data_IF_276798834797
#
_entry.id   IF_276798834797
#
_cell.length_a   1.000
_cell.length_b   1.000
_cell.length_c   1.000
_cell.angle_alpha   90.00
_cell.angle_beta   90.00
_cell.angle_gamma   90.00
#
_symmetry.space_group_name_H-M   'P 1'
#
loop_
_entity.id
_entity.type
_entity.pdbx_description
1 polymer ?
2 non-polymer ?
3 water ?
#
# COMPACT_ATOMS: atom_id res chain seq x y z
N UNK A 1 -26.10 -21.18 22.76
CA UNK A 1 -27.42 -21.68 22.39
C UNK A 1 -27.45 -22.19 20.97
N UNK A 2 -28.16 -21.47 20.11
CA UNK A 2 -28.24 -21.84 18.70
C UNK A 2 -28.19 -20.60 17.82
N UNK A 3 -27.09 -20.46 17.08
CA UNK A 3 -26.88 -19.29 16.25
C UNK A 3 -25.89 -19.57 15.11
N UNK A 4 -26.02 -18.81 14.03
CA UNK A 4 -25.16 -18.97 12.87
C UNK A 4 -23.74 -18.49 13.12
N UNK A 5 -22.85 -18.71 12.15
CA UNK A 5 -21.45 -18.30 12.25
C UNK A 5 -21.27 -16.79 12.33
N UNK A 6 -20.37 -16.33 13.20
CA UNK A 6 -20.07 -14.90 13.34
C UNK A 6 -18.56 -14.70 13.42
N UNK A 7 -18.02 -13.74 12.68
CA UNK A 7 -16.58 -13.53 12.64
C UNK A 7 -16.02 -12.92 13.91
N UNK A 8 -15.05 -13.62 14.50
CA UNK A 8 -14.32 -13.11 15.65
C UNK A 8 -13.00 -12.51 15.16
N UNK A 9 -12.35 -13.22 14.24
CA UNK A 9 -11.14 -12.71 13.60
C UNK A 9 -11.16 -13.03 12.10
N UNK A 10 -10.78 -12.04 11.29
CA UNK A 10 -10.73 -12.21 9.84
C UNK A 10 -9.29 -12.14 9.33
N UNK A 11 -9.03 -12.69 8.14
CA UNK A 11 -7.70 -12.65 7.53
C UNK A 11 -7.14 -11.24 7.40
N UNK A 12 -5.86 -11.09 7.72
CA UNK A 12 -5.15 -9.83 7.50
C UNK A 12 -4.17 -9.99 6.34
N UNK A 13 -3.83 -8.88 5.69
CA UNK A 13 -2.79 -8.89 4.66
C UNK A 13 -1.48 -9.35 5.28
N UNK A 14 -0.70 -10.12 4.52
CA UNK A 14 0.57 -10.62 5.02
C UNK A 14 1.63 -10.61 3.93
N UNK A 15 2.85 -10.26 4.30
CA UNK A 15 4.00 -10.26 3.40
C UNK A 15 5.07 -11.20 3.92
N UNK A 16 5.42 -12.20 3.13
CA UNK A 16 6.36 -13.23 3.57
C UNK A 16 7.80 -12.89 3.23
N UNK A 17 8.68 -12.86 4.24
CA UNK A 17 10.11 -12.66 4.04
C UNK A 17 10.79 -13.92 3.50
N UNK A 22 12.55 -19.66 9.38
CA UNK A 22 11.24 -20.27 9.56
C UNK A 22 10.35 -20.05 8.34
N UNK A 23 10.25 -21.08 7.50
CA UNK A 23 9.52 -20.97 6.25
C UNK A 23 8.06 -21.43 6.37
N UNK A 24 7.20 -20.54 6.84
CA UNK A 24 5.78 -20.84 7.01
C UNK A 24 4.91 -19.59 6.84
N UNK A 25 3.74 -19.77 6.22
CA UNK A 25 2.75 -18.69 6.15
C UNK A 25 1.50 -19.11 6.91
N UNK A 26 0.91 -18.19 7.68
CA UNK A 26 -0.35 -18.46 8.35
C UNK A 26 -1.38 -17.39 8.02
N UNK A 27 -2.54 -17.83 7.55
CA UNK A 27 -3.66 -16.92 7.30
C UNK A 27 -4.79 -17.21 8.29
N UNK A 28 -5.20 -16.17 9.00
CA UNK A 28 -6.10 -16.34 10.15
C UNK A 28 -7.58 -16.28 9.82
N UNK A 29 -8.34 -17.15 10.46
CA UNK A 29 -9.80 -17.08 10.41
C UNK A 29 -10.38 -17.75 11.65
N UNK A 30 -11.34 -17.08 12.28
CA UNK A 30 -11.97 -17.62 13.48
C UNK A 30 -13.40 -17.13 13.59
N UNK A 31 -14.32 -18.06 13.80
CA UNK A 31 -15.72 -17.72 13.99
C UNK A 31 -16.32 -18.46 15.18
N UNK A 32 -17.30 -17.85 15.83
CA UNK A 32 -18.05 -18.53 16.88
C UNK A 32 -19.43 -18.89 16.36
N UNK A 33 -19.92 -20.05 16.77
CA UNK A 33 -21.23 -20.51 16.33
C UNK A 33 -21.65 -21.78 17.03
N UNK A 34 -22.95 -22.08 16.94
CA UNK A 34 -23.49 -23.30 17.53
C UNK A 34 -24.47 -23.97 16.58
N UNK A 35 -24.14 -25.18 16.09
CA UNK A 35 -22.92 -25.93 16.40
C UNK A 35 -21.65 -25.33 15.79
N UNK A 36 -20.49 -25.82 16.24
CA UNK A 36 -19.21 -25.26 15.82
C UNK A 36 -19.02 -25.29 14.31
N UNK A 37 -18.86 -24.11 13.71
CA UNK A 37 -18.69 -23.94 12.27
C UNK A 37 -17.42 -24.60 11.72
N UNK A 38 -17.48 -24.99 10.46
CA UNK A 38 -16.31 -25.51 9.75
C UNK A 38 -15.84 -24.45 8.76
N UNK A 39 -14.56 -24.46 8.42
CA UNK A 39 -13.99 -23.42 7.59
C UNK A 39 -13.64 -23.91 6.19
N UNK A 40 -13.62 -22.98 5.24
CA UNK A 40 -13.18 -23.26 3.88
C UNK A 40 -12.44 -22.07 3.31
N UNK A 41 -11.32 -22.32 2.64
CA UNK A 41 -10.50 -21.23 2.11
C UNK A 41 -10.54 -21.18 0.59
N UNK A 42 -10.80 -19.99 0.07
CA UNK A 42 -10.75 -19.77 -1.37
C UNK A 42 -9.50 -18.99 -1.72
N UNK A 43 -9.05 -19.12 -2.96
CA UNK A 43 -8.04 -18.24 -3.49
C UNK A 43 -8.49 -17.78 -4.86
N UNK A 44 -8.49 -16.46 -5.07
CA UNK A 44 -8.88 -15.86 -6.34
C UNK A 44 -10.31 -16.17 -6.76
N UNK A 45 -11.16 -16.48 -5.79
CA UNK A 45 -12.55 -16.77 -6.08
C UNK A 45 -12.87 -18.25 -6.16
N UNK A 46 -11.85 -19.08 -6.23
CA UNK A 46 -12.06 -20.53 -6.33
C UNK A 46 -11.60 -21.24 -5.05
N UNK A 47 -12.40 -22.21 -4.61
CA UNK A 47 -12.11 -22.97 -3.40
C UNK A 47 -10.80 -23.74 -3.50
N UNK A 48 -10.01 -23.67 -2.44
CA UNK A 48 -8.79 -24.45 -2.34
C UNK A 48 -9.09 -25.84 -1.77
N UNK A 49 -8.55 -26.87 -2.42
CA UNK A 49 -8.62 -28.22 -1.87
C UNK A 49 -7.33 -28.50 -1.12
N UNK A 50 -7.41 -28.52 0.22
CA UNK A 50 -6.25 -28.69 1.09
C UNK A 50 -5.46 -29.96 0.78
N UNK A 51 -6.12 -30.92 0.14
CA UNK A 51 -5.49 -32.19 -0.21
C UNK A 51 -4.62 -32.07 -1.46
N UNK A 52 -4.87 -31.02 -2.25
CA UNK A 52 -4.18 -30.85 -3.53
C UNK A 52 -2.71 -30.51 -3.34
N UNK A 53 -2.33 -30.16 -2.10
CA UNK A 53 -0.96 -29.83 -1.80
C UNK A 53 -0.64 -30.11 -0.34
N UNK A 54 0.41 -30.90 -0.10
CA UNK A 54 0.81 -31.30 1.24
C UNK A 54 1.32 -30.12 2.06
N UNK A 55 1.68 -29.04 1.37
CA UNK A 55 2.13 -27.83 2.02
C UNK A 55 0.99 -27.12 2.76
N UNK A 56 -0.24 -27.54 2.47
CA UNK A 56 -1.41 -26.91 3.06
C UNK A 56 -1.98 -27.72 4.23
N UNK A 57 -1.86 -27.16 5.42
CA UNK A 57 -2.56 -27.72 6.58
C UNK A 57 -3.59 -26.70 7.04
N UNK A 58 -4.48 -27.11 7.94
CA UNK A 58 -5.50 -26.22 8.47
C UNK A 58 -5.71 -26.49 9.95
N UNK A 59 -5.61 -25.46 10.78
CA UNK A 59 -5.78 -25.59 12.21
C UNK A 59 -6.77 -24.58 12.76
N UNK A 60 -8.03 -24.99 12.89
CA UNK A 60 -9.12 -24.12 13.34
C UNK A 60 -9.26 -22.88 12.46
N UNK A 61 -9.55 -23.09 11.18
CA UNK A 61 -9.75 -21.99 10.26
C UNK A 61 -8.47 -21.31 9.83
N UNK A 62 -7.40 -21.54 10.58
CA UNK A 62 -6.11 -20.93 10.27
C UNK A 62 -5.39 -21.71 9.17
N UNK A 63 -5.36 -21.11 7.98
CA UNK A 63 -4.75 -21.72 6.80
C UNK A 63 -3.23 -21.55 6.84
N UNK A 64 -2.51 -22.65 6.70
CA UNK A 64 -1.05 -22.63 6.84
C UNK A 64 -0.34 -23.23 5.63
N UNK A 65 0.70 -22.52 5.16
CA UNK A 65 1.54 -23.02 4.08
C UNK A 65 2.98 -23.15 4.52
N UNK A 66 3.48 -24.38 4.59
CA UNK A 66 4.91 -24.60 4.77
C UNK A 66 5.57 -24.48 3.40
N UNK A 67 6.81 -23.99 3.38
CA UNK A 67 7.50 -23.66 2.14
C UNK A 67 6.68 -22.82 1.15
N UNK A 68 6.43 -21.55 1.51
CA UNK A 68 5.74 -20.62 0.60
C UNK A 68 6.54 -20.32 -0.65
N UNK A 69 5.85 -20.28 -1.78
CA UNK A 69 6.48 -19.92 -3.06
C UNK A 69 5.69 -18.79 -3.70
N UNK A 70 6.40 -17.74 -4.14
CA UNK A 70 5.74 -16.55 -4.67
C UNK A 70 4.80 -16.85 -5.82
N UNK A 71 5.19 -17.77 -6.69
CA UNK A 71 4.37 -18.11 -7.85
C UNK A 71 3.19 -18.98 -7.45
N UNK A 72 3.47 -20.02 -6.67
CA UNK A 72 2.46 -20.98 -6.25
C UNK A 72 1.39 -20.40 -5.33
N UNK A 73 1.78 -19.46 -4.46
CA UNK A 73 0.93 -19.08 -3.36
C UNK A 73 0.43 -17.62 -3.36
N UNK A 74 0.96 -16.78 -4.24
CA UNK A 74 0.49 -15.40 -4.29
C UNK A 74 -0.97 -15.37 -4.72
N UNK A 75 -1.72 -14.40 -4.18
CA UNK A 75 -3.12 -14.25 -4.54
C UNK A 75 -3.97 -13.67 -3.43
N UNK A 76 -5.27 -13.65 -3.66
CA UNK A 76 -6.22 -13.14 -2.67
C UNK A 76 -6.93 -14.28 -1.97
N UNK A 77 -6.85 -14.30 -0.65
CA UNK A 77 -7.43 -15.39 0.13
C UNK A 77 -8.67 -14.94 0.90
N UNK A 78 -9.64 -15.85 1.00
CA UNK A 78 -10.88 -15.57 1.72
C UNK A 78 -11.22 -16.74 2.64
N UNK A 79 -12.02 -16.46 3.67
CA UNK A 79 -12.44 -17.50 4.59
C UNK A 79 -13.95 -17.74 4.51
N UNK A 80 -14.33 -18.98 4.22
CA UNK A 80 -15.73 -19.35 4.08
C UNK A 80 -16.13 -20.21 5.27
N UNK A 81 -16.83 -19.61 6.25
CA UNK A 81 -17.24 -20.33 7.45
C UNK A 81 -18.71 -20.73 7.37
N UNK A 82 -19.00 -21.99 7.69
CA UNK A 82 -20.38 -22.52 7.62
C UNK A 82 -20.77 -23.41 8.79
N UNK A 83 -22.05 -23.35 9.14
CA UNK A 83 -22.67 -24.43 9.92
C UNK A 83 -24.03 -24.79 9.33
N UNK A 84 -24.88 -25.41 10.13
CA UNK A 84 -26.19 -25.84 9.68
C UNK A 84 -27.10 -24.66 9.35
N UNK A 85 -26.79 -23.49 9.90
CA UNK A 85 -27.66 -22.33 9.75
C UNK A 85 -27.26 -21.39 8.62
N UNK A 86 -26.10 -21.64 8.02
CA UNK A 86 -25.67 -20.83 6.88
C UNK A 86 -24.17 -20.57 6.82
N UNK A 87 -23.77 -19.82 5.80
CA UNK A 87 -22.36 -19.55 5.55
C UNK A 87 -22.05 -18.06 5.50
N UNK A 88 -20.83 -17.69 5.86
CA UNK A 88 -20.37 -16.31 5.71
C UNK A 88 -18.98 -16.26 5.09
N UNK A 89 -18.73 -15.20 4.32
CA UNK A 89 -17.45 -15.02 3.65
C UNK A 89 -16.68 -13.85 4.25
N UNK A 90 -15.38 -14.03 4.44
CA UNK A 90 -14.54 -13.00 5.03
C UNK A 90 -14.06 -12.00 3.98
N UNK A 91 -13.32 -11.00 4.42
CA UNK A 91 -12.69 -10.05 3.52
C UNK A 91 -11.56 -10.74 2.75
N UNK A 92 -11.22 -10.20 1.59
CA UNK A 92 -10.10 -10.73 0.83
C UNK A 92 -8.78 -10.25 1.43
N UNK A 93 -7.90 -11.19 1.75
CA UNK A 93 -6.58 -10.83 2.26
C UNK A 93 -5.50 -11.15 1.24
N UNK A 94 -4.57 -10.22 1.06
CA UNK A 94 -3.51 -10.38 0.09
C UNK A 94 -2.32 -11.16 0.67
N UNK A 95 -1.84 -12.12 -0.10
CA UNK A 95 -0.57 -12.77 0.21
C UNK A 95 0.46 -12.40 -0.84
N UNK A 96 1.47 -11.64 -0.43
CA UNK A 96 2.55 -11.26 -1.35
C UNK A 96 3.90 -11.61 -0.75
N UNK A 97 4.96 -11.35 -1.49
CA UNK A 97 6.29 -11.82 -1.08
C UNK A 97 7.36 -10.74 -1.15
N UNK A 98 8.22 -10.74 -0.14
CA UNK A 98 9.39 -9.87 -0.11
C UNK A 98 10.59 -10.61 -0.68
N UNK A 99 11.45 -9.89 -1.39
CA UNK A 99 12.63 -10.49 -2.01
C UNK A 99 13.66 -9.44 -2.40
N UNK A 100 14.93 -9.82 -2.35
CA UNK A 100 16.02 -8.89 -2.69
C UNK A 100 17.18 -9.61 -3.37
N UNK A 101 17.48 -9.18 -4.60
CA UNK A 101 18.58 -9.75 -5.35
C UNK A 101 19.88 -9.05 -5.02
N UNK A 102 20.97 -9.51 -5.62
CA UNK A 102 22.27 -8.85 -5.46
C UNK A 102 22.54 -7.90 -6.62
N UNK A 103 23.29 -6.83 -6.33
CA UNK A 103 23.71 -5.89 -7.36
C UNK A 103 24.46 -6.59 -8.49
N UNK A 104 24.51 -5.94 -9.65
CA UNK A 104 25.33 -6.43 -10.76
C UNK A 104 26.80 -6.39 -10.35
N UNK A 105 27.56 -7.39 -10.74
CA UNK A 105 28.96 -7.49 -10.37
C UNK A 105 29.85 -6.66 -11.27
N UNK A 106 29.32 -6.19 -12.39
CA UNK A 106 30.11 -5.46 -13.37
C UNK A 106 30.70 -4.18 -12.82
N UNK A 107 31.97 -3.93 -13.14
CA UNK A 107 32.65 -2.71 -12.72
C UNK A 107 31.92 -1.49 -13.27
N UNK A 108 31.84 -0.44 -12.47
CA UNK A 108 31.14 0.77 -12.89
C UNK A 108 32.12 1.86 -13.27
N UNK A 109 32.00 2.33 -14.51
CA UNK A 109 32.95 3.28 -15.08
C UNK A 109 33.03 4.58 -14.30
N UNK A 110 34.23 5.14 -14.22
CA UNK A 110 34.46 6.40 -13.53
C UNK A 110 33.65 7.52 -14.16
N UNK A 111 33.07 8.37 -13.32
CA UNK A 111 32.32 9.52 -13.81
C UNK A 111 33.14 10.79 -13.63
N UNK A 112 33.37 11.50 -14.71
CA UNK A 112 34.21 12.69 -14.67
C UNK A 112 33.41 13.96 -14.94
N UNK A 113 33.51 14.92 -14.02
CA UNK A 113 32.79 16.18 -14.14
C UNK A 113 33.69 17.35 -13.78
N UNK A 114 33.37 18.52 -14.33
CA UNK A 114 34.13 19.73 -14.03
C UNK A 114 33.92 20.15 -12.59
N UNK A 115 34.91 20.84 -12.03
CA UNK A 115 34.79 21.38 -10.68
C UNK A 115 33.67 22.41 -10.66
N UNK A 116 32.72 22.23 -9.76
CA UNK A 116 31.57 23.12 -9.68
C UNK A 116 30.35 22.59 -10.42
N UNK A 117 30.53 21.50 -11.16
CA UNK A 117 29.43 20.90 -11.90
C UNK A 117 28.67 19.94 -11.00
N UNK A 118 27.38 19.73 -11.30
CA UNK A 118 26.58 18.79 -10.54
C UNK A 118 26.68 17.40 -11.13
N UNK A 119 26.39 16.38 -10.32
CA UNK A 119 26.45 15.01 -10.79
C UNK A 119 25.31 14.19 -10.19
N UNK A 120 24.85 13.19 -10.94
CA UNK A 120 23.86 12.24 -10.44
C UNK A 120 24.42 10.83 -10.57
N UNK A 121 24.75 10.23 -9.43
CA UNK A 121 25.32 8.89 -9.42
C UNK A 121 24.22 7.84 -9.42
N UNK A 122 24.27 6.94 -10.40
CA UNK A 122 23.21 5.94 -10.57
C UNK A 122 23.37 4.78 -9.60
N UNK A 123 22.30 4.46 -8.88
CA UNK A 123 22.29 3.33 -7.97
C UNK A 123 22.26 2.03 -8.75
N UNK A 124 21.34 1.96 -9.71
CA UNK A 124 21.08 0.75 -10.49
C UNK A 124 20.89 -0.47 -9.60
N UNK A 125 19.83 -0.46 -8.77
CA UNK A 125 19.60 -1.50 -7.77
C UNK A 125 19.22 -2.84 -8.40
N UNK A 126 19.36 -3.94 -7.63
CA UNK A 126 18.97 -5.28 -8.10
C UNK A 126 17.46 -5.45 -8.10
N UNK A 127 16.96 -6.51 -8.77
CA UNK A 127 15.53 -6.84 -8.70
C UNK A 127 15.05 -6.97 -7.26
N UNK A 128 13.98 -6.25 -6.93
CA UNK A 128 13.52 -6.16 -5.55
C UNK A 128 12.05 -5.79 -5.47
N UNK A 129 11.55 -5.65 -4.25
CA UNK A 129 10.17 -5.25 -4.03
C UNK A 129 10.12 -3.77 -3.65
N UNK A 130 8.94 -3.14 -3.74
CA UNK A 130 8.82 -1.72 -3.39
C UNK A 130 9.08 -1.38 -1.92
N UNK A 131 9.43 -2.38 -1.10
CA UNK A 131 9.60 -2.14 0.32
C UNK A 131 11.06 -2.05 0.73
N UNK A 132 11.81 -1.15 0.09
CA UNK A 132 13.24 -1.06 0.36
C UNK A 132 13.70 0.34 0.75
N UNK A 133 14.92 0.43 1.26
CA UNK A 133 15.53 1.71 1.63
C UNK A 133 16.92 1.85 1.01
N UNK A 134 17.14 2.95 0.30
CA UNK A 134 18.44 3.19 -0.33
C UNK A 134 19.41 3.84 0.64
N UNK A 135 20.69 3.77 0.29
CA UNK A 135 21.77 4.29 1.15
C UNK A 135 23.09 4.34 0.38
N UNK A 136 23.90 5.35 0.65
CA UNK A 136 25.17 5.46 -0.06
C UNK A 136 26.39 5.52 0.86
N UNK A 137 27.51 5.03 0.35
CA UNK A 137 28.74 4.94 1.12
C UNK A 137 29.92 5.55 0.36
N UNK A 138 30.79 6.25 1.09
CA UNK A 138 31.98 6.87 0.52
C UNK A 138 33.24 6.07 0.82
N UNK A 139 33.79 5.50 -0.26
CA UNK A 139 35.00 4.65 -0.25
C UNK A 139 34.77 3.29 0.37
N UNK A 140 34.39 3.29 1.65
CA UNK A 140 34.18 2.07 2.41
C UNK A 140 32.99 2.23 3.33
N UNK A 141 32.25 1.15 3.57
CA UNK A 141 31.21 1.13 4.59
C UNK A 141 31.91 0.79 5.89
N UNK A 142 31.38 1.27 7.04
CA UNK A 142 30.22 2.15 7.14
C UNK A 142 30.56 3.65 7.13
N UNK A 143 31.34 4.11 6.17
CA UNK A 143 31.59 5.54 6.04
C UNK A 143 30.53 6.15 5.12
N UNK A 144 29.32 6.28 5.66
CA UNK A 144 28.17 6.77 4.89
C UNK A 144 28.40 8.20 4.38
N UNK A 145 27.72 8.53 3.29
CA UNK A 145 27.81 9.86 2.70
C UNK A 145 27.03 10.87 3.53
N UNK A 146 27.67 11.99 3.84
CA UNK A 146 27.04 13.06 4.60
C UNK A 146 25.96 13.75 3.77
N UNK A 147 24.74 13.80 4.30
CA UNK A 147 23.62 14.36 3.58
C UNK A 147 23.31 15.80 4.01
N UNK A 148 23.27 16.70 3.03
CA UNK A 148 22.88 18.08 3.28
C UNK A 148 22.21 18.69 2.04
N UNK A 149 22.24 20.01 1.93
CA UNK A 149 21.58 20.69 0.82
C UNK A 149 22.39 20.61 -0.47
N UNK A 150 23.56 19.98 -0.41
CA UNK A 150 24.37 19.79 -1.61
C UNK A 150 24.46 18.30 -1.96
N UNK A 151 24.17 17.44 -1.00
CA UNK A 151 24.21 16.00 -1.23
C UNK A 151 22.91 15.33 -0.76
N UNK A 152 22.16 14.79 -1.73
CA UNK A 152 20.85 14.24 -1.44
C UNK A 152 20.67 12.84 -2.02
N UNK A 153 20.01 11.98 -1.26
CA UNK A 153 19.71 10.62 -1.69
C UNK A 153 18.22 10.42 -1.90
N UNK A 154 17.84 10.07 -3.12
CA UNK A 154 16.43 9.85 -3.45
C UNK A 154 15.99 8.46 -3.00
N UNK A 155 14.90 8.38 -2.26
CA UNK A 155 14.37 7.09 -1.84
C UNK A 155 13.40 6.55 -2.89
N UNK A 156 13.35 7.20 -4.04
CA UNK A 156 12.49 6.77 -5.13
C UNK A 156 13.31 6.28 -6.32
N UNK A 157 14.41 6.97 -6.60
CA UNK A 157 15.30 6.55 -7.69
C UNK A 157 16.48 5.79 -7.14
N UNK A 158 16.86 6.10 -5.89
CA UNK A 158 17.97 5.44 -5.25
C UNK A 158 19.29 6.14 -5.51
N UNK A 159 19.25 7.10 -6.41
CA UNK A 159 20.46 7.76 -6.87
C UNK A 159 20.98 8.80 -5.89
N UNK A 160 22.26 9.12 -6.02
CA UNK A 160 22.90 10.12 -5.18
C UNK A 160 23.13 11.40 -5.98
N UNK A 161 22.61 12.51 -5.47
CA UNK A 161 22.64 13.77 -6.20
C UNK A 161 23.56 14.78 -5.52
N UNK A 162 24.65 15.13 -6.21
CA UNK A 162 25.60 16.09 -5.68
C UNK A 162 25.64 17.32 -6.57
N UNK A 163 25.39 18.49 -5.98
CA UNK A 163 25.05 19.70 -6.73
C UNK A 163 26.23 20.51 -7.27
N UNK A 164 27.30 20.60 -6.48
CA UNK A 164 28.43 21.45 -6.83
C UNK A 164 29.72 20.76 -6.43
N UNK A 165 30.19 19.84 -7.28
CA UNK A 165 31.29 18.95 -6.94
C UNK A 165 32.60 19.70 -6.69
N UNK A 166 33.25 19.35 -5.58
CA UNK A 166 34.54 19.92 -5.21
C UNK A 166 35.58 18.82 -5.06
N UNK A 167 36.83 19.19 -4.81
CA UNK A 167 37.93 18.24 -4.69
C UNK A 167 37.66 17.17 -3.63
N UNK A 168 37.08 17.58 -2.51
CA UNK A 168 36.83 16.67 -1.40
C UNK A 168 35.83 15.56 -1.75
N UNK A 169 35.06 15.76 -2.81
CA UNK A 169 34.07 14.78 -3.23
C UNK A 169 34.70 13.63 -4.01
N UNK A 170 35.92 13.84 -4.50
CA UNK A 170 36.60 12.84 -5.31
C UNK A 170 36.87 11.57 -4.52
N UNK A 171 36.37 10.46 -5.05
CA UNK A 171 36.46 9.16 -4.41
C UNK A 171 35.48 8.21 -5.03
N UNK A 172 35.30 7.04 -4.44
CA UNK A 172 34.38 6.05 -4.98
C UNK A 172 33.09 6.01 -4.19
N UNK A 173 31.96 5.85 -4.88
CA UNK A 173 30.67 5.86 -4.21
C UNK A 173 29.93 4.54 -4.39
N UNK A 174 29.48 3.98 -3.27
CA UNK A 174 28.84 2.67 -3.25
C UNK A 174 27.39 2.78 -2.81
N UNK A 175 26.48 2.17 -3.56
CA UNK A 175 25.06 2.20 -3.24
C UNK A 175 24.67 1.04 -2.34
N UNK A 176 23.75 1.29 -1.41
CA UNK A 176 23.31 0.29 -0.45
C UNK A 176 21.79 0.12 -0.51
N UNK A 177 21.31 -1.09 -0.26
CA UNK A 177 19.87 -1.38 -0.28
C UNK A 177 19.44 -2.30 0.85
N UNK A 178 18.62 -1.80 1.77
CA UNK A 178 18.03 -2.65 2.80
C UNK A 178 16.55 -2.86 2.53
N UNK A 179 16.11 -4.11 2.64
CA UNK A 179 14.70 -4.42 2.60
C UNK A 179 14.15 -4.41 4.02
N UNK A 180 13.25 -3.48 4.31
CA UNK A 180 12.78 -3.26 5.69
C UNK A 180 12.10 -4.51 6.26
N UNK A 181 11.43 -5.26 5.39
CA UNK A 181 10.73 -6.47 5.84
C UNK A 181 11.71 -7.61 6.12
N UNK A 182 12.45 -8.02 5.10
CA UNK A 182 13.38 -9.14 5.23
C UNK A 182 14.64 -8.78 6.00
N UNK A 183 14.87 -7.47 6.19
CA UNK A 183 16.03 -6.94 6.89
C UNK A 183 17.36 -7.15 6.14
N UNK A 184 17.30 -7.83 5.00
CA UNK A 184 18.50 -8.11 4.21
C UNK A 184 19.13 -6.83 3.67
N UNK A 185 20.35 -6.96 3.15
CA UNK A 185 21.15 -5.79 2.76
C UNK A 185 22.22 -6.16 1.73
N UNK A 186 22.23 -5.47 0.59
CA UNK A 186 23.21 -5.74 -0.46
C UNK A 186 23.93 -4.47 -0.91
N UNK A 187 25.15 -4.64 -1.39
CA UNK A 187 26.02 -3.51 -1.73
C UNK A 187 26.43 -3.51 -3.20
N UNK A 188 26.57 -2.33 -3.79
CA UNK A 188 26.95 -2.19 -5.19
C UNK A 188 28.47 -2.16 -5.36
N UNK A 189 28.93 -2.34 -6.61
CA UNK A 189 30.35 -2.06 -6.88
C UNK A 189 30.60 -0.56 -6.83
N UNK A 190 31.86 -0.16 -6.59
CA UNK A 190 32.23 1.26 -6.49
C UNK A 190 32.05 2.01 -7.80
N UNK A 191 31.67 3.28 -7.70
CA UNK A 191 31.63 4.17 -8.85
C UNK A 191 32.58 5.33 -8.59
N UNK A 192 33.73 5.33 -9.30
CA UNK A 192 34.71 6.40 -9.12
C UNK A 192 34.19 7.76 -9.56
N UNK A 193 34.44 8.79 -8.76
CA UNK A 193 34.09 10.15 -9.14
C UNK A 193 35.36 10.97 -9.29
N UNK A 194 35.56 11.54 -10.47
CA UNK A 194 36.78 12.29 -10.75
C UNK A 194 36.49 13.71 -11.25
N UNK A 195 37.54 14.53 -11.31
CA UNK A 195 37.41 15.90 -11.81
C UNK A 195 38.17 16.08 -13.12
N UNK A 196 37.50 16.65 -14.11
CA UNK A 196 38.14 17.00 -15.37
C UNK A 196 39.19 18.08 -15.14
N UNK A 197 40.06 18.28 -16.12
CA UNK A 197 40.99 19.40 -16.07
C UNK A 197 40.84 20.27 -17.32
N UNK A 198 39.66 20.20 -17.92
CA UNK A 198 39.32 21.06 -19.05
C UNK A 198 38.60 22.29 -18.55
N UNK A 199 39.13 22.91 -17.51
CA UNK A 199 38.53 24.09 -16.91
C UNK A 199 37.42 23.73 -15.93
N UNK A 200 36.96 24.73 -15.19
CA UNK A 200 35.89 24.51 -14.23
C UNK A 200 34.58 25.11 -14.72
N UNK A 201 33.49 24.79 -14.03
CA UNK A 201 32.17 25.32 -14.40
C UNK A 201 31.88 26.62 -13.66
N UNK A 202 31.22 27.55 -14.35
CA UNK A 202 30.82 28.81 -13.75
C UNK A 202 29.52 28.67 -12.99
N UNK A 203 28.80 29.78 -12.85
CA UNK A 203 27.53 29.76 -12.13
C UNK A 203 26.36 29.54 -13.09
N UNK A 204 25.38 28.75 -12.64
CA UNK A 204 24.20 28.45 -13.44
C UNK A 204 22.99 28.22 -12.55
N UNK A 205 21.81 28.54 -13.07
CA UNK A 205 20.56 28.38 -12.33
C UNK A 205 20.32 26.91 -12.00
N UNK A 206 19.58 26.62 -10.92
CA UNK A 206 19.38 25.22 -10.52
C UNK A 206 18.55 24.43 -11.51
N UNK A 207 18.86 23.15 -11.68
CA UNK A 207 18.06 22.28 -12.52
C UNK A 207 17.55 21.08 -11.73
N UNK A 208 16.23 21.01 -11.59
CA UNK A 208 15.59 19.92 -10.87
C UNK A 208 15.85 18.58 -11.56
N UNK A 209 16.57 17.70 -10.87
CA UNK A 209 16.94 16.42 -11.44
C UNK A 209 16.15 15.26 -10.84
N UNK A 210 15.44 15.53 -9.75
CA UNK A 210 14.55 14.53 -9.17
C UNK A 210 13.36 15.24 -8.52
N UNK A 211 12.16 14.70 -8.73
CA UNK A 211 10.95 15.29 -8.17
C UNK A 211 9.92 14.23 -7.85
N UNK A 212 8.87 14.64 -7.13
CA UNK A 212 7.79 13.73 -6.77
C UNK A 212 6.87 13.52 -7.99
N UNK A 213 6.01 12.50 -7.96
CA UNK A 213 5.24 12.18 -9.18
C UNK A 213 4.26 13.28 -9.63
N UNK A 214 3.95 13.27 -10.93
CA UNK A 214 2.98 14.19 -11.48
C UNK A 214 1.62 14.00 -10.82
N UNK A 215 1.26 12.75 -10.56
CA UNK A 215 0.02 12.43 -9.88
C UNK A 215 0.27 11.35 -8.83
N UNK A 216 -0.28 11.54 -7.64
CA UNK A 216 -0.27 10.50 -6.63
C UNK A 216 -1.67 10.37 -6.02
N UNK A 217 -2.02 9.16 -5.61
CA UNK A 217 -3.31 8.94 -4.97
C UNK A 217 -3.11 8.18 -3.66
N UNK A 218 -3.35 8.87 -2.55
CA UNK A 218 -3.12 8.27 -1.23
C UNK A 218 -4.41 8.22 -0.42
N UNK A 219 -4.44 7.33 0.56
CA UNK A 219 -5.60 7.18 1.42
C UNK A 219 -5.53 8.13 2.60
N UNK A 220 -6.70 8.53 3.10
CA UNK A 220 -6.79 9.40 4.28
C UNK A 220 -6.09 8.77 5.48
N UNK A 221 -5.34 9.58 6.22
CA UNK A 221 -4.70 9.13 7.42
C UNK A 221 -3.28 8.62 7.21
N UNK A 222 -2.88 8.50 5.95
CA UNK A 222 -1.54 8.02 5.62
C UNK A 222 -0.55 9.17 5.52
N UNK A 223 0.72 8.84 5.31
CA UNK A 223 1.77 9.84 5.16
C UNK A 223 2.32 9.80 3.74
N UNK A 224 2.53 10.96 3.13
CA UNK A 224 3.16 11.03 1.83
C UNK A 224 4.45 11.85 1.91
N UNK A 225 5.51 11.34 1.27
CA UNK A 225 6.75 12.08 1.20
C UNK A 225 6.96 12.57 -0.24
N UNK A 226 7.22 13.85 -0.39
CA UNK A 226 7.46 14.43 -1.70
C UNK A 226 8.85 15.03 -1.78
N UNK A 227 9.74 14.36 -2.50
CA UNK A 227 11.11 14.85 -2.63
C UNK A 227 11.28 15.65 -3.91
N UNK A 228 12.18 16.62 -3.85
CA UNK A 228 12.47 17.51 -4.96
C UNK A 228 13.88 18.04 -4.74
N UNK A 229 14.73 17.94 -5.76
CA UNK A 229 16.13 18.33 -5.59
C UNK A 229 16.75 18.78 -6.91
N UNK A 230 17.56 19.83 -6.85
CA UNK A 230 18.14 20.38 -8.07
C UNK A 230 19.67 20.46 -8.05
N UNK A 231 20.25 20.54 -9.24
CA UNK A 231 21.68 20.76 -9.38
C UNK A 231 21.93 22.20 -9.82
N UNK A 232 22.57 22.98 -8.96
CA UNK A 232 22.85 24.37 -9.27
C UNK A 232 24.16 24.88 -8.71
N UNK A 233 24.60 26.02 -9.21
CA UNK A 233 25.79 26.69 -8.70
C UNK A 233 25.58 28.21 -8.71
N UNK A 234 25.49 28.82 -7.52
CA UNK A 234 25.61 28.28 -6.15
C UNK A 234 24.55 27.23 -5.79
N UNK A 235 24.82 26.47 -4.73
CA UNK A 235 23.93 25.42 -4.28
C UNK A 235 22.51 25.94 -4.06
N UNK A 236 21.52 25.26 -4.67
CA UNK A 236 20.14 25.74 -4.65
C UNK A 236 19.48 25.69 -3.28
N UNK A 237 18.48 26.53 -3.08
CA UNK A 237 17.60 26.45 -1.92
C UNK A 237 16.24 25.97 -2.39
N UNK A 238 15.61 25.11 -1.60
CA UNK A 238 14.34 24.53 -2.01
C UNK A 238 13.21 24.96 -1.09
N UNK A 239 12.16 25.50 -1.69
CA UNK A 239 10.99 25.98 -0.96
C UNK A 239 9.74 25.30 -1.48
N UNK A 240 8.72 25.21 -0.64
CA UNK A 240 7.49 24.52 -1.02
C UNK A 240 6.27 25.42 -0.95
N UNK A 241 5.22 25.01 -1.65
CA UNK A 241 4.02 25.82 -1.77
C UNK A 241 2.86 24.98 -2.29
N UNK A 242 1.67 25.20 -1.73
CA UNK A 242 0.47 24.58 -2.28
C UNK A 242 -0.19 25.60 -3.21
N UNK A 243 -0.32 25.24 -4.48
CA UNK A 243 -0.87 26.15 -5.48
C UNK A 243 -2.24 26.67 -5.08
N UNK A 244 -2.34 27.98 -4.94
CA UNK A 244 -3.56 28.65 -4.47
C UNK A 244 -4.01 28.09 -3.13
N UNK A 245 -3.08 27.84 -2.24
CA UNK A 245 -3.42 27.23 -0.96
C UNK A 245 -2.44 27.46 0.18
N UNK A 246 -2.19 26.39 0.93
CA UNK A 246 -1.43 26.46 2.17
C UNK A 246 -0.79 25.11 2.47
N UNK A 247 0.51 25.11 2.74
CA UNK A 247 1.15 23.94 3.33
C UNK A 247 0.58 23.75 4.72
N UNK A 248 -0.11 22.63 4.96
CA UNK A 248 -0.70 22.40 6.29
C UNK A 248 0.37 22.44 7.37
N UNK A 249 0.06 23.10 8.48
CA UNK A 249 1.02 23.34 9.57
C UNK A 249 1.63 22.05 10.11
N UNK A 250 0.91 20.95 9.94
CA UNK A 250 1.34 19.65 10.46
C UNK A 250 2.51 19.06 9.67
N UNK A 251 2.75 19.60 8.48
CA UNK A 251 3.81 19.08 7.61
C UNK A 251 5.19 19.45 8.13
N UNK A 252 6.20 18.69 7.74
CA UNK A 252 7.57 18.96 8.16
C UNK A 252 8.55 18.85 7.00
N UNK A 253 9.45 19.83 6.90
CA UNK A 253 10.51 19.82 5.90
C UNK A 253 11.63 18.90 6.35
N UNK A 254 12.07 18.01 5.46
CA UNK A 254 13.12 17.06 5.82
C UNK A 254 14.21 16.99 4.76
N UNK A 255 15.36 16.45 5.17
CA UNK A 255 16.53 16.34 4.29
C UNK A 255 16.88 17.68 3.64
N UNK A 256 17.19 18.67 4.47
CA UNK A 256 17.60 19.98 3.99
C UNK A 256 16.60 20.60 3.02
N UNK A 257 15.34 20.64 3.45
CA UNK A 257 14.23 21.26 2.71
C UNK A 257 13.85 20.51 1.43
N UNK A 258 14.58 19.45 1.09
CA UNK A 258 14.35 18.73 -0.16
C UNK A 258 13.12 17.84 -0.08
N UNK A 259 12.70 17.49 1.14
CA UNK A 259 11.55 16.63 1.32
C UNK A 259 10.43 17.33 2.07
N UNK A 260 9.23 17.33 1.49
CA UNK A 260 8.04 17.81 2.19
C UNK A 260 7.21 16.61 2.62
N UNK A 261 6.97 16.48 3.92
CA UNK A 261 6.26 15.32 4.44
C UNK A 261 4.93 15.73 5.03
N UNK A 262 3.85 15.16 4.51
CA UNK A 262 2.53 15.51 4.99
C UNK A 262 1.91 14.30 5.66
N UNK A 263 2.05 14.22 6.98
CA UNK A 263 1.41 13.14 7.69
C UNK A 263 -0.11 13.42 7.73
N UNK A 264 -0.90 12.39 7.94
CA UNK A 264 -2.31 12.49 8.33
C UNK A 264 -3.17 13.13 7.28
N UNK A 265 -3.11 12.59 6.06
CA UNK A 265 -3.82 13.18 4.95
C UNK A 265 -5.33 13.24 5.22
N UNK A 266 -5.90 14.39 4.90
CA UNK A 266 -7.33 14.61 4.92
C UNK A 266 -7.74 15.09 3.55
N UNK A 267 -9.02 14.93 3.23
CA UNK A 267 -9.58 15.34 1.95
C UNK A 267 -9.18 16.76 1.60
N UNK A 268 -9.06 17.59 2.64
CA UNK A 268 -8.64 18.98 2.52
C UNK A 268 -7.25 19.12 1.91
N UNK A 269 -6.32 18.25 2.30
CA UNK A 269 -4.93 18.35 1.90
C UNK A 269 -4.70 18.08 0.41
N UNK A 270 -5.74 17.60 -0.27
CA UNK A 270 -5.64 17.34 -1.70
C UNK A 270 -5.44 18.64 -2.46
N UNK A 271 -4.68 18.59 -3.55
CA UNK A 271 -4.42 19.77 -4.35
C UNK A 271 -3.10 19.69 -5.08
N UNK A 272 -2.70 20.81 -5.70
CA UNK A 272 -1.44 20.86 -6.43
C UNK A 272 -0.33 21.36 -5.51
N UNK A 273 0.80 20.67 -5.51
CA UNK A 273 1.93 21.07 -4.69
C UNK A 273 3.13 21.46 -5.55
N UNK A 274 3.73 22.60 -5.23
CA UNK A 274 4.85 23.10 -6.02
C UNK A 274 6.12 23.25 -5.20
N UNK A 275 7.21 22.68 -5.71
CA UNK A 275 8.52 22.90 -5.10
C UNK A 275 9.32 23.83 -5.99
N UNK A 276 10.16 24.66 -5.39
CA UNK A 276 10.97 25.60 -6.17
C UNK A 276 12.42 25.56 -5.73
N UNK A 277 13.32 25.38 -6.70
CA UNK A 277 14.75 25.41 -6.44
C UNK A 277 15.33 26.74 -6.90
N UNK A 278 16.24 27.30 -6.13
CA UNK A 278 16.68 28.67 -6.39
C UNK A 278 18.11 28.98 -5.96
N UNK A 279 18.85 29.64 -6.86
CA UNK A 279 20.10 30.28 -6.48
C UNK A 279 20.16 31.69 -7.07
N UNK A 280 21.34 32.29 -7.08
CA UNK A 280 21.49 33.68 -7.51
C UNK A 280 21.44 33.86 -9.02
N UNK A 281 21.15 32.79 -9.76
CA UNK A 281 21.09 32.88 -11.21
C UNK A 281 19.71 32.55 -11.77
N UNK A 282 18.77 32.21 -10.88
CA UNK A 282 17.40 31.94 -11.31
C UNK A 282 16.66 30.89 -10.49
N UNK A 283 15.44 30.58 -10.92
CA UNK A 283 14.62 29.58 -10.24
C UNK A 283 14.12 28.52 -11.21
N UNK A 284 13.78 27.35 -10.68
CA UNK A 284 13.08 26.32 -11.43
C UNK A 284 12.08 25.61 -10.53
N UNK A 285 10.91 25.27 -11.08
CA UNK A 285 9.85 24.71 -10.26
C UNK A 285 9.22 23.45 -10.85
N UNK A 286 8.56 22.68 -9.99
CA UNK A 286 7.81 21.52 -10.43
C UNK A 286 6.47 21.43 -9.71
N UNK A 287 5.41 21.11 -10.45
CA UNK A 287 4.09 20.93 -9.86
C UNK A 287 3.64 19.48 -9.95
N UNK A 288 3.17 18.94 -8.83
CA UNK A 288 2.63 17.59 -8.80
C UNK A 288 1.27 17.57 -8.13
N UNK A 289 0.45 16.58 -8.48
CA UNK A 289 -0.90 16.51 -7.94
C UNK A 289 -1.03 15.44 -6.86
N UNK A 290 -1.69 15.80 -5.76
CA UNK A 290 -2.02 14.83 -4.72
C UNK A 290 -3.53 14.78 -4.56
N UNK A 291 -4.11 13.60 -4.71
CA UNK A 291 -5.54 13.42 -4.51
C UNK A 291 -5.80 12.34 -3.48
N UNK A 292 -6.71 12.61 -2.56
CA UNK A 292 -6.94 11.72 -1.44
C UNK A 292 -8.28 11.00 -1.54
N UNK A 293 -8.24 9.68 -1.33
CA UNK A 293 -9.45 8.88 -1.22
C UNK A 293 -9.58 8.34 0.19
N UNK A 294 -10.71 7.70 0.48
CA UNK A 294 -10.92 7.03 1.75
C UNK A 294 -11.53 5.66 1.52
N UNK A 295 -10.97 4.64 2.15
CA UNK A 295 -11.52 3.28 2.10
C UNK A 295 -12.96 3.29 2.63
N UNK A 296 -13.76 2.28 2.25
CA UNK A 296 -15.13 2.24 2.77
C UNK A 296 -15.17 1.92 4.26
N UNK A 297 -16.07 2.58 5.00
CA UNK A 297 -16.24 2.29 6.42
C UNK A 297 -17.72 2.26 6.79
N UNK A 298 -18.06 1.39 7.73
CA UNK A 298 -19.46 1.17 8.08
C UNK A 298 -20.07 2.29 8.91
N UNK A 299 -21.24 2.76 8.48
CA UNK A 299 -22.04 3.68 9.27
C UNK A 299 -23.14 2.90 9.98
N UNK A 300 -23.85 2.10 9.20
CA UNK A 300 -24.94 1.28 9.72
C UNK A 300 -24.84 -0.14 9.19
N UNK A 301 -24.47 -1.08 10.06
CA UNK A 301 -24.40 -2.48 9.68
C UNK A 301 -25.79 -3.11 9.80
N UNK A 302 -25.86 -4.42 9.59
CA UNK A 302 -27.12 -5.14 9.75
C UNK A 302 -27.03 -6.07 10.96
N UNK A 303 -28.05 -6.02 11.82
CA UNK A 303 -28.06 -6.87 12.99
C UNK A 303 -28.97 -8.09 12.78
N UNK A 304 -28.85 -9.07 13.67
CA UNK A 304 -29.64 -10.30 13.58
C UNK A 304 -31.12 -9.99 13.69
N UNK A 305 -31.94 -10.80 13.03
CA UNK A 305 -33.38 -10.52 12.95
C UNK A 305 -34.24 -11.77 13.05
N UNK A 306 -35.28 -11.71 13.89
CA UNK A 306 -36.31 -12.74 13.91
C UNK A 306 -37.59 -12.18 13.30
N UNK A 307 -38.32 -13.01 12.57
CA UNK A 307 -39.48 -12.54 11.83
C UNK A 307 -40.54 -13.62 11.65
N UNK A 308 -41.81 -13.26 11.86
CA UNK A 308 -42.91 -14.19 11.67
C UNK A 308 -43.05 -14.56 10.19
N UNK A 309 -43.52 -15.79 9.95
CA UNK A 309 -43.42 -16.43 8.64
C UNK A 309 -44.09 -15.72 7.47
N UNK A 310 -44.85 -14.67 7.73
CA UNK A 310 -45.53 -13.96 6.65
C UNK A 310 -45.25 -12.47 6.63
N UNK A 311 -44.26 -12.06 7.40
CA UNK A 311 -43.99 -10.63 7.62
C UNK A 311 -43.06 -10.03 6.57
N UNK A 312 -43.12 -8.70 6.40
CA UNK A 312 -42.18 -8.00 5.52
C UNK A 312 -40.81 -7.83 6.14
N UNK A 313 -39.78 -7.78 5.31
CA UNK A 313 -38.42 -7.58 5.79
C UNK A 313 -37.74 -6.46 5.00
N UNK A 314 -37.06 -5.57 5.71
CA UNK A 314 -36.29 -4.53 5.05
C UNK A 314 -34.98 -4.25 5.79
N UNK A 315 -33.89 -4.77 5.24
CA UNK A 315 -32.56 -4.55 5.78
C UNK A 315 -31.86 -3.40 5.06
N UNK A 316 -31.09 -2.61 5.80
CA UNK A 316 -30.37 -1.50 5.19
C UNK A 316 -28.92 -1.39 5.65
N UNK A 317 -28.02 -1.29 4.69
CA UNK A 317 -26.62 -1.01 4.97
C UNK A 317 -26.26 0.41 4.55
N UNK A 318 -25.47 1.11 5.38
CA UNK A 318 -25.03 2.45 5.04
C UNK A 318 -23.53 2.57 5.29
N UNK A 319 -22.80 3.11 4.32
CA UNK A 319 -21.34 3.20 4.43
C UNK A 319 -20.79 4.49 3.82
N UNK A 320 -19.59 4.86 4.25
CA UNK A 320 -18.92 6.04 3.72
C UNK A 320 -17.76 5.65 2.80
N UNK A 321 -17.13 6.65 2.19
CA UNK A 321 -15.98 6.42 1.36
C UNK A 321 -15.91 7.30 0.12
N UNK A 322 -14.69 7.55 -0.35
CA UNK A 322 -14.49 8.26 -1.60
C UNK A 322 -13.67 7.42 -2.56
N UNK A 323 -14.22 7.13 -3.76
CA UNK A 323 -15.56 7.51 -4.21
C UNK A 323 -16.67 6.76 -3.45
N UNK A 324 -17.91 7.24 -3.55
CA UNK A 324 -19.04 6.58 -2.90
C UNK A 324 -19.06 5.10 -3.24
N UNK A 325 -19.16 4.25 -2.23
CA UNK A 325 -19.14 2.81 -2.51
C UNK A 325 -20.49 2.32 -3.04
N UNK A 326 -20.48 1.19 -3.73
CA UNK A 326 -21.71 0.55 -4.18
C UNK A 326 -21.99 -0.65 -3.29
N UNK A 327 -23.18 -1.22 -3.41
CA UNK A 327 -23.56 -2.32 -2.55
C UNK A 327 -24.00 -3.56 -3.32
N UNK A 328 -23.61 -4.72 -2.81
CA UNK A 328 -24.15 -5.99 -3.29
C UNK A 328 -24.29 -6.96 -2.12
N UNK A 329 -25.24 -7.89 -2.22
CA UNK A 329 -25.61 -8.72 -1.08
C UNK A 329 -25.30 -10.20 -1.28
N UNK A 330 -25.10 -10.89 -0.16
CA UNK A 330 -24.87 -12.32 -0.17
C UNK A 330 -25.89 -13.05 0.71
N UNK A 331 -26.26 -14.25 0.29
CA UNK A 331 -26.93 -15.18 1.20
C UNK A 331 -26.14 -16.49 1.20
N UNK A 332 -25.60 -16.83 2.37
CA UNK A 332 -24.76 -18.01 2.52
C UNK A 332 -23.57 -18.01 1.56
N UNK A 333 -22.91 -16.86 1.42
CA UNK A 333 -21.71 -16.76 0.64
C UNK A 333 -21.92 -16.64 -0.86
N UNK A 334 -23.16 -16.78 -1.30
CA UNK A 334 -23.46 -16.70 -2.72
C UNK A 334 -24.25 -15.43 -3.04
N UNK A 335 -23.95 -14.80 -4.18
CA UNK A 335 -24.61 -13.58 -4.63
C UNK A 335 -26.12 -13.71 -4.73
N UNK A 336 -26.83 -12.61 -4.54
CA UNK A 336 -28.29 -12.60 -4.62
C UNK A 336 -28.74 -11.88 -5.88
N UNK A 337 -29.16 -12.66 -6.86
CA UNK A 337 -29.54 -12.11 -8.17
C UNK A 337 -30.92 -11.47 -8.11
N UNK A 338 -31.19 -10.53 -9.03
CA UNK A 338 -32.54 -9.95 -9.10
C UNK A 338 -33.56 -10.93 -9.69
N UNK A 339 -34.73 -10.41 -10.05
CA UNK A 339 -35.84 -11.23 -10.56
C UNK A 339 -36.26 -12.32 -9.57
N UNK A 340 -35.89 -12.15 -8.30
CA UNK A 340 -36.24 -13.10 -7.27
C UNK A 340 -37.03 -12.44 -6.15
N UNK A 341 -37.59 -13.25 -5.26
CA UNK A 341 -38.36 -12.75 -4.13
C UNK A 341 -37.56 -11.75 -3.30
N UNK A 342 -36.26 -12.02 -3.20
CA UNK A 342 -35.36 -11.18 -2.42
C UNK A 342 -34.84 -10.03 -3.28
N UNK A 343 -35.42 -8.85 -3.07
CA UNK A 343 -35.10 -7.68 -3.88
C UNK A 343 -34.04 -6.80 -3.23
N UNK A 344 -33.07 -6.34 -4.01
CA UNK A 344 -31.98 -5.51 -3.51
C UNK A 344 -31.77 -4.26 -4.36
N UNK A 345 -31.92 -3.09 -3.75
CA UNK A 345 -31.56 -1.84 -4.40
C UNK A 345 -30.52 -1.11 -3.57
N UNK A 346 -29.32 -0.95 -4.13
CA UNK A 346 -28.20 -0.37 -3.42
C UNK A 346 -27.97 -1.08 -2.09
N UNK A 347 -28.02 -0.33 -1.00
CA UNK A 347 -27.79 -0.89 0.32
C UNK A 347 -29.07 -1.28 1.05
N UNK A 348 -30.11 -1.62 0.30
CA UNK A 348 -31.37 -2.02 0.92
C UNK A 348 -31.87 -3.37 0.42
N UNK A 349 -32.24 -4.24 1.37
CA UNK A 349 -32.73 -5.60 1.11
C UNK A 349 -34.22 -5.65 1.44
N UNK A 350 -35.06 -6.10 0.51
CA UNK A 350 -36.49 -6.15 0.81
C UNK A 350 -37.16 -7.46 0.39
N UNK A 351 -37.97 -8.00 1.29
CA UNK A 351 -38.83 -9.14 1.01
C UNK A 351 -40.25 -8.81 1.46
N UNK A 352 -41.20 -8.88 0.53
CA UNK A 352 -42.59 -8.53 0.79
C UNK A 352 -43.19 -9.41 1.88
N UNK A 353 -43.10 -10.72 1.68
CA UNK A 353 -43.55 -11.68 2.68
C UNK A 353 -42.53 -12.80 2.79
N UNK A 354 -41.68 -12.72 3.82
CA UNK A 354 -40.65 -13.72 4.03
C UNK A 354 -41.25 -15.09 4.29
N UNK A 355 -40.39 -16.08 4.47
CA UNK A 355 -40.83 -17.43 4.78
C UNK A 355 -39.64 -18.29 5.23
N UNK A 356 -39.94 -19.53 5.64
CA UNK A 356 -38.95 -20.40 6.26
C UNK A 356 -37.69 -20.58 5.41
N UNK A 357 -37.86 -20.60 4.09
CA UNK A 357 -36.74 -20.76 3.18
C UNK A 357 -35.74 -19.61 3.27
N UNK A 358 -36.20 -18.47 3.77
CA UNK A 358 -35.37 -17.27 3.81
C UNK A 358 -34.43 -17.25 5.02
N UNK A 359 -34.60 -18.21 5.92
CA UNK A 359 -33.72 -18.32 7.08
C UNK A 359 -32.30 -18.70 6.64
N UNK A 360 -31.33 -17.89 7.04
CA UNK A 360 -29.94 -18.15 6.70
C UNK A 360 -29.03 -16.97 6.98
N UNK A 361 -27.74 -17.13 6.67
CA UNK A 361 -26.78 -16.05 6.84
C UNK A 361 -26.86 -15.07 5.69
N UNK A 362 -26.83 -13.78 6.00
CA UNK A 362 -26.81 -12.74 4.99
C UNK A 362 -25.62 -11.82 5.21
N UNK A 363 -25.04 -11.33 4.11
CA UNK A 363 -23.91 -10.40 4.21
C UNK A 363 -24.13 -9.18 3.34
N UNK A 364 -23.64 -8.03 3.81
CA UNK A 364 -23.76 -6.77 3.09
C UNK A 364 -22.39 -6.27 2.69
N UNK A 365 -22.22 -5.93 1.42
CA UNK A 365 -20.92 -5.44 0.94
C UNK A 365 -20.99 -3.96 0.55
N UNK A 366 -20.00 -3.20 1.00
CA UNK A 366 -19.79 -1.85 0.52
C UNK A 366 -18.41 -1.80 -0.12
N UNK A 367 -18.32 -1.30 -1.34
CA UNK A 367 -17.08 -1.38 -2.08
C UNK A 367 -16.85 -0.22 -3.05
N UNK A 368 -15.59 0.19 -3.16
CA UNK A 368 -15.18 1.07 -4.25
C UNK A 368 -13.89 0.56 -4.87
N UNK A 369 -13.29 1.37 -5.74
CA UNK A 369 -12.07 1.00 -6.46
C UNK A 369 -10.95 0.49 -5.55
N UNK A 370 -11.00 0.88 -4.28
CA UNK A 370 -9.86 0.65 -3.39
C UNK A 370 -10.08 -0.42 -2.32
N UNK A 371 -11.33 -0.84 -2.12
CA UNK A 371 -11.60 -1.86 -1.13
C UNK A 371 -13.05 -2.25 -0.96
N UNK A 372 -13.28 -3.38 -0.29
CA UNK A 372 -14.63 -3.87 -0.02
C UNK A 372 -14.77 -4.31 1.43
N UNK A 373 -15.82 -3.85 2.09
CA UNK A 373 -16.04 -4.19 3.50
C UNK A 373 -17.29 -5.05 3.68
N UNK A 374 -17.31 -5.84 4.74
CA UNK A 374 -18.37 -6.84 4.92
C UNK A 374 -19.12 -6.66 6.23
N UNK A 375 -20.38 -7.08 6.25
CA UNK A 375 -21.18 -7.09 7.46
C UNK A 375 -22.19 -8.23 7.39
N UNK A 376 -22.31 -8.99 8.49
CA UNK A 376 -23.14 -10.18 8.47
C UNK A 376 -24.16 -10.20 9.61
N UNK A 377 -25.21 -11.01 9.43
CA UNK A 377 -26.25 -11.20 10.44
C UNK A 377 -27.13 -12.40 10.11
N UNK A 378 -27.73 -12.99 11.13
CA UNK A 378 -28.61 -14.14 10.94
C UNK A 378 -30.08 -13.73 10.86
N UNK A 379 -30.80 -14.31 9.91
CA UNK A 379 -32.25 -14.12 9.81
C UNK A 379 -32.98 -15.38 10.23
N UNK A 380 -33.70 -15.29 11.35
CA UNK A 380 -34.47 -16.43 11.83
C UNK A 380 -35.94 -16.25 11.47
N UNK A 381 -36.62 -17.35 11.14
CA UNK A 381 -38.03 -17.27 10.79
C UNK A 381 -38.90 -18.04 11.77
N UNK A 382 -39.69 -17.30 12.55
CA UNK A 382 -40.65 -17.91 13.46
C UNK A 382 -41.75 -18.57 12.63
N UNK A 383 -41.89 -19.88 12.78
CA UNK A 383 -42.77 -20.67 11.91
C UNK A 383 -44.25 -20.44 12.21
N UNK A 384 -45.08 -20.74 11.21
CA UNK A 384 -46.53 -20.57 11.32
C UNK A 384 -47.21 -21.86 11.75
#
# INVERSE_FOLDING_TARGET
>A
GSYGPVFVQEPDDVIFPTDSDEKKVALNCEVRGNPSPSYRWLRNGTEIALESDYRYSLIDGTFIISNPSELRDSGLYQCLATNSFGSILSREATLQFAYLGNFSGRTRSAVSVREGQGVVLMCSPPPHSPEIIYSWVFNEFPSFVAEDSRRFISQETGNLYISKVQTSDVGSYICLVKNAVTNARVLSPPTPLTLRNDGVMGEYEPKIEVHFPFTVTAAKGTTVKMECFALGNPVPTITWMKVNGYIPSKSRLRKSQAVLEIPNLQLDDAGIYECTAENSRGKNSFRGQLQIFTYPHWVQKLNDTQLDSGSPLQWECKATGKPRPTYRWLKNGAPLLPQSRVDTVNGILAIQSVNQSDAGMYQCLAENKYGAIYASAELKILAS
#
